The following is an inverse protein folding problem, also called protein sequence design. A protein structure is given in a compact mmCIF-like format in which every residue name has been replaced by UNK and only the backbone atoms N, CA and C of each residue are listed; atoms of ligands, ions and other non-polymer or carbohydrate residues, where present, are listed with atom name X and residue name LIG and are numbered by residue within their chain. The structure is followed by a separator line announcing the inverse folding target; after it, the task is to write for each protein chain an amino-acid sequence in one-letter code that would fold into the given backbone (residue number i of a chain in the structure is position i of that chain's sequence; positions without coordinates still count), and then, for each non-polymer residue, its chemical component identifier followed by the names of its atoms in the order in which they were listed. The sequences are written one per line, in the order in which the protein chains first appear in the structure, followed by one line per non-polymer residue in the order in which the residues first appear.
data_IF_854176161475
#
_entry.id   IF_854176161475
#
_cell.length_a   1.000
_cell.length_b   1.000
_cell.length_c   1.000
_cell.angle_alpha   90.00
_cell.angle_beta   90.00
_cell.angle_gamma   90.00
#
_symmetry.space_group_name_H-M   'P 1'
#
loop_
_entity.id
_entity.type
_entity.pdbx_description
1 polymer ?
#
# COMPACT_ATOMS: atom_id res chain seq x y z
N UNK A 1 40.35 24.36 18.41
CA UNK A 1 39.77 23.58 17.42
C UNK A 1 38.17 23.84 16.80
N UNK A 2 38.03 24.90 16.52
CA UNK A 2 36.84 25.22 16.40
C UNK A 2 35.68 24.18 15.38
N UNK A 3 35.02 23.55 14.97
CA UNK A 3 34.25 23.03 14.64
C UNK A 3 34.19 23.01 13.22
N UNK A 4 34.11 22.99 12.02
CA UNK A 4 33.95 24.00 10.81
C UNK A 4 32.53 23.71 10.88
N UNK A 5 31.62 24.82 10.59
CA UNK A 5 29.93 24.58 10.70
C UNK A 5 29.38 24.54 9.27
N UNK A 6 30.75 24.59 8.59
CA UNK A 6 29.89 24.60 7.12
C UNK A 6 30.25 22.86 6.86
N UNK A 7 31.05 22.21 6.89
CA UNK A 7 31.57 20.74 7.26
C UNK A 7 29.86 20.56 7.77
N UNK A 8 29.32 20.41 8.75
CA UNK A 8 28.08 20.38 9.20
C UNK A 8 26.82 19.85 8.94
N UNK A 9 27.31 21.47 8.18
CA UNK A 9 25.51 21.72 6.85
C UNK A 9 25.70 21.09 5.87
N UNK A 10 27.08 20.53 5.28
CA UNK A 10 27.15 19.86 3.55
C UNK A 10 26.72 18.46 4.33
N UNK A 11 27.57 17.40 5.68
CA UNK A 11 26.63 16.48 6.48
C UNK A 11 25.09 16.78 6.34
N UNK A 12 24.43 17.78 7.61
CA UNK A 12 23.12 17.24 6.95
C UNK A 12 22.47 17.03 5.64
N UNK A 13 23.06 18.36 4.87
CA UNK A 13 22.18 18.00 3.47
C UNK A 13 22.24 16.72 2.85
N UNK A 14 23.51 16.19 2.69
CA UNK A 14 23.70 15.01 2.09
C UNK A 14 22.63 13.82 2.98
N UNK A 15 22.82 13.89 4.13
CA UNK A 15 21.88 12.59 4.77
C UNK A 15 20.69 13.07 4.69
N UNK A 16 20.02 14.36 4.36
CA UNK A 16 18.37 14.48 4.15
C UNK A 16 18.45 14.12 2.78
N UNK A 17 19.11 14.49 1.70
CA UNK A 17 19.15 13.93 0.37
C UNK A 17 19.26 12.90 0.03
N UNK A 18 20.43 11.81 0.78
CA UNK A 18 20.64 10.19 0.92
C UNK A 18 19.50 9.51 1.34
N UNK A 19 18.83 10.17 2.72
CA UNK A 19 17.59 9.58 3.71
C UNK A 19 16.29 10.33 3.30
N UNK A 20 16.07 10.95 2.32
CA UNK A 20 14.57 10.77 1.25
C UNK A 20 14.13 9.41 1.60
N UNK A 21 13.54 9.26 2.51
CA UNK A 21 12.67 7.62 2.05
C UNK A 21 10.92 8.09 0.97
N UNK A 22 11.05 7.46 0.03
CA UNK A 22 9.86 7.71 -0.47
C UNK A 22 8.16 7.76 0.10
N UNK A 23 8.65 7.45 1.50
CA UNK A 23 7.63 7.92 2.62
C UNK A 23 8.17 7.96 3.63
N UNK A 24 8.32 8.87 4.72
CA UNK A 24 8.54 9.06 6.01
C UNK A 24 8.32 8.49 6.63
N UNK A 25 6.94 7.88 6.69
CA UNK A 25 6.23 7.01 7.60
C UNK A 25 5.18 6.13 6.67
N UNK A 26 4.77 4.96 7.86
CA UNK A 26 3.54 4.52 7.07
C UNK A 26 2.58 4.86 6.30
N UNK A 27 2.00 5.87 7.15
CA UNK A 27 0.73 7.08 6.89
C UNK A 27 1.10 7.91 5.55
N UNK A 28 2.61 7.90 5.39
CA UNK A 28 2.47 8.87 3.93
C UNK A 28 2.85 7.87 2.81
N UNK A 29 3.19 6.59 2.93
CA UNK A 29 3.20 5.79 2.10
C UNK A 29 1.37 5.08 1.68
N UNK A 30 0.92 5.00 3.03
CA UNK A 30 -0.41 4.82 2.74
C UNK A 30 -1.15 5.81 1.98
N UNK A 31 -0.64 6.89 2.37
CA UNK A 31 -1.20 8.36 1.66
C UNK A 31 -1.30 8.17 -0.25
N UNK A 32 0.44 8.15 -0.50
CA UNK A 32 0.55 7.41 -1.57
C UNK A 32 -0.05 6.77 -2.64
N UNK A 33 -0.64 5.32 -1.67
CA UNK A 33 -1.12 4.44 -2.34
C UNK A 33 -2.55 4.63 -2.71
N UNK A 34 -3.01 5.70 -1.86
CA UNK A 34 -4.52 6.02 -1.73
C UNK A 34 -4.13 7.02 -3.13
N UNK A 35 -3.23 7.74 -3.31
CA UNK A 35 -3.69 8.85 -4.27
C UNK A 35 -3.31 8.09 -5.75
N UNK A 36 -2.27 6.87 -5.49
CA UNK A 36 -2.49 5.72 -6.82
C UNK A 36 -3.92 5.14 -7.17
N UNK A 37 -4.66 5.25 -6.33
CA UNK A 37 -5.54 4.46 -6.47
C UNK A 37 -5.49 2.87 -6.53
N UNK A 38 -4.68 2.79 -5.22
CA UNK A 38 -4.30 0.99 -5.02
C UNK A 38 -5.01 0.69 -4.04
N UNK A 39 -4.76 1.31 -3.06
CA UNK A 39 -5.82 1.57 -1.58
C UNK A 39 -7.31 2.48 -1.70
N UNK A 40 -8.13 1.83 -0.96
CA UNK A 40 -9.22 2.51 -0.88
C UNK A 40 -8.83 3.90 0.64
N UNK A 41 -9.42 4.22 0.84
CA UNK A 41 -9.54 5.32 1.93
C UNK A 41 -9.33 4.90 3.38
N UNK A 42 -10.25 3.31 3.45
CA UNK A 42 -10.57 2.36 4.26
C UNK A 42 -9.33 1.23 4.39
N UNK A 43 -8.01 1.60 3.73
CA UNK A 43 -6.97 0.86 3.90
C UNK A 43 -7.06 -0.33 3.51
N UNK A 44 -8.66 -1.47 2.50
CA UNK A 44 -8.24 -1.99 1.56
C UNK A 44 -7.38 -2.14 -0.14
N UNK A 45 -7.44 -2.80 -0.38
CA UNK A 45 -7.16 -2.88 -2.02
C UNK A 45 -8.31 -2.57 -2.68
N UNK A 46 -8.26 -1.92 -3.72
CA UNK A 46 -9.57 -1.61 -4.72
C UNK A 46 -9.00 -2.57 -5.52
N UNK A 47 -10.40 -2.84 -5.90
CA UNK A 47 -10.91 -3.89 -7.06
C UNK A 47 -9.92 -4.11 -7.77
N UNK A 48 -8.97 -3.51 -8.74
CA UNK A 48 -8.27 -3.54 -9.78
C UNK A 48 -6.91 -4.02 -9.17
N UNK A 49 -6.85 -4.12 -7.96
CA UNK A 49 -5.67 -4.69 -7.28
C UNK A 49 -5.63 -5.76 -6.37
N UNK A 50 -7.42 -6.36 -6.78
CA UNK A 50 -7.90 -7.57 -5.93
C UNK A 50 -8.43 -7.61 -4.50
N UNK A 51 -8.85 -5.92 -4.08
CA UNK A 51 -9.37 -5.70 -3.82
C UNK A 51 -11.36 -5.92 -3.76
N UNK A 52 -11.85 -5.53 -2.52
CA UNK A 52 -13.49 -6.15 -2.65
C UNK A 52 -14.06 -5.26 -3.87
N UNK A 53 -15.05 -5.89 -4.42
CA UNK A 53 -15.81 -4.78 -5.45
C UNK A 53 -16.61 -5.00 -5.29
N UNK A 54 -17.11 -3.66 -5.14
CA UNK A 54 -18.41 -3.06 -4.58
C UNK A 54 -19.96 -3.83 -5.78
N UNK A 55 -19.18 -4.51 -7.04
CA UNK A 55 -20.04 -4.90 -7.97
C UNK A 55 -20.08 -6.16 -7.21
N UNK A 56 -21.35 -6.78 -6.68
CA UNK A 56 -21.97 -7.83 -6.20
C UNK A 56 -22.00 -8.66 -7.34
N UNK A 57 -20.52 -9.52 -7.66
CA UNK A 57 -20.81 -11.05 -7.85
C UNK A 57 -21.10 -11.46 -6.17
N UNK A 58 -22.57 -11.89 -6.23
CA UNK A 58 -22.90 -12.60 -4.85
C UNK A 58 -22.29 -13.85 -5.90
N UNK A 59 -21.25 -14.24 -5.18
CA UNK A 59 -21.02 -16.08 -5.09
C UNK A 59 -22.37 -16.69 -5.10
N UNK A 60 -23.09 -17.31 -6.47
CA UNK A 60 -24.26 -18.22 -6.22
C UNK A 60 -23.14 -19.31 -4.85
N UNK A 61 -24.35 -19.30 -3.94
CA UNK A 61 -23.97 -20.35 -3.04
C UNK A 61 -24.12 -21.90 -3.61
N UNK A 62 -23.72 -22.56 -4.49
CA UNK A 62 -23.55 -23.60 -5.18
C UNK A 62 -22.99 -24.36 -3.59
N UNK A 63 -24.11 -24.57 -3.21
CA UNK A 63 -24.50 -25.70 -2.20
C UNK A 63 -25.30 -26.48 -2.80
N UNK A 64 -24.97 -27.48 -3.51
CA UNK A 64 -25.56 -28.48 -4.17
C UNK A 64 -24.16 -29.50 -4.99
N UNK A 65 -24.48 -30.69 -3.89
CA UNK A 65 -24.22 -31.89 -4.18
C UNK A 65 -24.53 -32.41 -5.23
N UNK A 66 -23.40 -33.75 -5.92
CA UNK A 66 -23.80 -34.80 -6.96
C UNK A 66 -23.92 -35.90 -5.84
N UNK A 67 -24.99 -36.10 -5.59
CA UNK A 67 -25.10 -37.54 -5.26
C UNK A 67 -24.59 -38.34 -6.69
N UNK A 68 -23.58 -39.59 -6.42
CA UNK A 68 -23.62 -40.59 -7.61
C UNK A 68 -24.43 -41.33 -7.44
N UNK A 69 -25.50 -41.59 -8.45
CA UNK A 69 -26.71 -42.49 -8.75
C UNK A 69 -25.88 -43.17 -9.42
N UNK A 70 -26.22 -44.45 -9.53
CA UNK A 70 -25.91 -46.06 -9.71
C UNK A 70 -25.75 -45.95 -11.58
N UNK A 71 -24.51 -46.62 -11.84
CA UNK A 71 -24.99 -47.66 -13.10
C UNK A 71 -23.92 -48.70 -12.61
#
# INVERSE_FOLDING_TARGET
MAVDQQFISDVKALVEARCKPGARSKAEARALLISEGIIGSDGRLTPEYGGPSPVFHAKPATDAAPTPEEN
#
